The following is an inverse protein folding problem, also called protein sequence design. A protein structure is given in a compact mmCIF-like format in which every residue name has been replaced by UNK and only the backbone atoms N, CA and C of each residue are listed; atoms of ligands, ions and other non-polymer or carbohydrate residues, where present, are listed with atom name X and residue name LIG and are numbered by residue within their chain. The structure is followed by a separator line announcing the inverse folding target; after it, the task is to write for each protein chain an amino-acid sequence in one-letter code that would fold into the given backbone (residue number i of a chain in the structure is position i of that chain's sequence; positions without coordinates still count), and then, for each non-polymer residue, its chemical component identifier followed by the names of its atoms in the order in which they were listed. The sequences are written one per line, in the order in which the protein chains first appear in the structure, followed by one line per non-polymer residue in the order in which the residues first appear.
data_IF_631171623316
#
_entry.id   IF_631171623316
#
_cell.length_a   1.000
_cell.length_b   1.000
_cell.length_c   1.000
_cell.angle_alpha   90.00
_cell.angle_beta   90.00
_cell.angle_gamma   90.00
#
_symmetry.space_group_name_H-M   'P 1'
#
loop_
_entity.id
_entity.type
_entity.pdbx_description
1 polymer ?
#
# COMPACT_ATOMS: atom_id res chain seq x y z
N UNK A 1 -13.94 -30.86 -78.52
CA UNK A 1 -14.49 -31.47 -77.32
C UNK A 1 -13.33 -31.23 -76.46
N UNK A 2 -13.50 -30.00 -75.59
CA UNK A 2 -12.02 -29.36 -74.65
C UNK A 2 -13.39 -29.71 -73.07
N UNK A 3 -12.46 -30.58 -72.47
CA UNK A 3 -12.59 -30.65 -71.08
C UNK A 3 -12.11 -29.81 -69.75
N UNK A 4 -12.09 -28.94 -69.61
CA UNK A 4 -11.53 -28.11 -68.85
C UNK A 4 -11.53 -28.55 -67.10
N UNK A 5 -10.14 -29.38 -66.65
CA UNK A 5 -10.13 -29.63 -65.12
C UNK A 5 -9.63 -28.18 -64.26
N UNK A 6 -10.75 -28.06 -63.71
CA UNK A 6 -10.30 -27.19 -62.23
C UNK A 6 -9.64 -27.30 -61.05
N UNK A 7 -8.29 -27.17 -61.13
CA UNK A 7 -7.73 -27.39 -59.89
C UNK A 7 -8.26 -26.49 -59.10
N UNK A 8 -8.42 -27.61 -57.84
CA UNK A 8 -8.89 -26.55 -56.54
C UNK A 8 -7.55 -26.17 -55.62
N UNK A 9 -7.47 -25.45 -55.50
CA UNK A 9 -6.36 -25.51 -54.56
C UNK A 9 -6.61 -25.14 -53.14
N UNK A 10 -6.63 -26.22 -52.04
CA UNK A 10 -6.81 -25.56 -50.91
C UNK A 10 -5.86 -25.07 -50.00
N UNK A 11 -5.80 -24.21 -49.67
CA UNK A 11 -4.98 -23.30 -48.74
C UNK A 11 -5.31 -23.87 -47.01
N UNK A 12 -4.46 -24.23 -46.69
CA UNK A 12 -4.66 -24.35 -45.74
C UNK A 12 -3.95 -23.53 -44.44
N UNK A 13 -5.07 -23.09 -44.01
CA UNK A 13 -4.80 -21.75 -42.61
C UNK A 13 -4.02 -22.57 -41.75
N UNK A 14 -2.90 -22.35 -41.45
CA UNK A 14 -1.41 -22.75 -40.32
C UNK A 14 -2.23 -21.61 -39.03
N UNK A 15 -3.22 -21.98 -38.10
CA UNK A 15 -2.96 -21.14 -37.06
C UNK A 15 -2.34 -21.10 -35.90
N UNK A 16 -1.04 -19.84 -36.24
CA UNK A 16 -0.33 -19.83 -35.12
C UNK A 16 -0.71 -19.27 -33.65
N UNK A 17 -1.42 -20.55 -32.49
CA UNK A 17 -1.33 -20.28 -31.62
C UNK A 17 0.05 -19.70 -30.67
N UNK A 18 -0.13 -17.82 -30.45
CA UNK A 18 1.04 -17.17 -29.91
C UNK A 18 0.47 -17.56 -28.16
N UNK A 19 1.08 -18.36 -27.30
CA UNK A 19 0.83 -18.73 -26.45
C UNK A 19 1.70 -17.02 -25.64
N UNK A 20 1.10 -16.37 -25.05
CA UNK A 20 1.47 -15.18 -24.44
C UNK A 20 2.50 -15.77 -23.06
N UNK A 21 3.60 -15.48 -22.84
CA UNK A 21 4.24 -16.13 -21.48
C UNK A 21 3.23 -15.80 -19.87
N UNK A 22 2.90 -16.89 -19.51
CA UNK A 22 2.49 -16.51 -18.30
C UNK A 22 3.63 -16.19 -17.37
N UNK A 23 3.66 -15.02 -17.10
CA UNK A 23 5.36 -14.69 -15.98
C UNK A 23 4.18 -15.41 -14.63
N UNK A 24 4.69 -16.14 -14.02
CA UNK A 24 4.74 -16.31 -12.95
C UNK A 24 4.90 -15.61 -11.59
N UNK A 25 3.74 -15.27 -11.28
CA UNK A 25 4.37 -13.95 -10.12
C UNK A 25 5.19 -14.46 -8.99
N UNK A 26 6.49 -13.98 -9.19
CA UNK A 26 7.71 -14.02 -8.86
C UNK A 26 7.83 -13.51 -7.19
N UNK A 27 7.73 -14.24 -6.01
CA UNK A 27 7.75 -13.92 -4.81
C UNK A 27 9.03 -12.59 -4.60
N UNK A 28 8.57 -12.34 -3.71
CA UNK A 28 9.44 -10.87 -3.33
C UNK A 28 11.13 -11.58 -2.94
N UNK A 29 12.20 -10.97 -3.36
CA UNK A 29 13.26 -11.30 -3.08
C UNK A 29 13.94 -11.66 -1.62
N UNK A 30 14.04 -13.13 -1.27
CA UNK A 30 14.59 -13.56 -0.08
C UNK A 30 15.85 -12.31 0.42
N UNK A 31 16.67 -11.82 -0.55
CA UNK A 31 17.39 -11.14 0.13
C UNK A 31 16.80 -9.45 0.46
N UNK A 32 15.99 -9.00 -0.33
CA UNK A 32 15.45 -7.91 -0.18
C UNK A 32 14.53 -7.86 1.36
N UNK A 33 13.85 -9.33 1.50
CA UNK A 33 13.22 -8.80 2.95
C UNK A 33 14.20 -9.84 4.55
N UNK A 34 15.31 -10.07 3.76
CA UNK A 34 16.47 -10.50 4.84
C UNK A 34 16.98 -9.14 5.30
N UNK A 35 17.43 -8.39 4.13
CA UNK A 35 17.98 -7.01 4.77
C UNK A 35 17.26 -6.22 4.99
N UNK A 36 16.18 -6.06 4.98
CA UNK A 36 15.00 -4.77 5.94
C UNK A 36 14.73 -5.77 6.82
N UNK A 37 13.83 -6.53 7.01
CA UNK A 37 13.92 -7.32 8.40
C UNK A 37 15.28 -7.40 9.50
N UNK A 38 16.78 -7.51 8.72
CA UNK A 38 17.53 -7.16 9.66
C UNK A 38 17.83 -5.44 9.91
N UNK A 39 17.06 -4.62 9.20
CA UNK A 39 17.08 -3.37 9.31
C UNK A 39 16.27 -2.70 10.25
N UNK A 40 15.21 -3.90 10.48
CA UNK A 40 13.98 -3.43 11.26
C UNK A 40 13.49 -4.54 12.40
N UNK A 41 14.17 -4.69 13.27
CA UNK A 41 14.10 -6.26 14.09
C UNK A 41 12.80 -5.68 14.84
N UNK A 42 12.17 -4.88 15.76
CA UNK A 42 11.06 -4.57 15.85
C UNK A 42 9.76 -4.61 14.97
N UNK A 43 9.87 -4.49 13.73
CA UNK A 43 8.48 -3.97 12.49
C UNK A 43 8.23 -6.02 12.91
N UNK A 44 7.10 -5.76 13.09
CA UNK A 44 6.31 -7.22 12.88
C UNK A 44 6.53 -8.08 11.81
N UNK A 45 7.11 -9.17 11.57
CA UNK A 45 7.75 -10.10 10.19
C UNK A 45 6.57 -10.28 9.62
N UNK A 46 4.93 -10.46 9.70
CA UNK A 46 3.97 -10.67 8.92
C UNK A 46 3.84 -9.24 8.20
N UNK A 47 3.95 -8.07 8.74
CA UNK A 47 3.42 -6.59 8.38
C UNK A 47 4.73 -6.55 7.10
N UNK A 48 5.85 -6.74 7.47
CA UNK A 48 7.22 -6.53 6.69
C UNK A 48 6.75 -7.56 5.28
N UNK A 49 6.44 -8.44 5.61
CA UNK A 49 5.99 -9.80 4.61
C UNK A 49 4.60 -9.56 3.95
N UNK A 50 4.18 -8.99 4.54
CA UNK A 50 2.77 -8.89 3.97
C UNK A 50 2.79 -7.42 2.60
N UNK A 51 3.65 -6.33 3.44
CA UNK A 51 3.76 -5.19 2.54
C UNK A 51 4.89 -5.79 1.41
N UNK A 52 5.61 -6.57 1.24
CA UNK A 52 6.45 -6.90 0.24
C UNK A 52 5.91 -8.06 -0.43
N UNK A 53 4.82 -8.48 -0.01
CA UNK A 53 3.83 -9.34 -0.65
C UNK A 53 3.09 -8.71 -1.89
N UNK A 54 2.64 -7.41 -0.86
CA UNK A 54 1.24 -7.07 -1.89
C UNK A 54 2.20 -5.77 -2.42
N UNK A 55 2.98 -4.95 -2.38
CA UNK A 55 3.69 -4.65 -3.34
C UNK A 55 4.00 -5.00 -5.02
N UNK A 56 5.06 -6.24 -4.49
CA UNK A 56 5.81 -7.42 -5.76
C UNK A 56 4.11 -7.60 -6.51
N UNK A 57 2.96 -8.02 -5.65
CA UNK A 57 2.19 -8.32 -6.51
C UNK A 57 1.73 -7.71 -7.67
N UNK A 58 1.62 -5.65 -6.87
CA UNK A 58 0.81 -4.65 -7.54
C UNK A 58 1.90 -4.38 -8.72
N UNK A 59 3.16 -4.51 -8.55
CA UNK A 59 4.21 -4.44 -9.76
C UNK A 59 4.22 -5.41 -10.52
N UNK A 60 4.17 -6.78 -10.60
CA UNK A 60 3.71 -7.51 -11.33
C UNK A 60 2.75 -7.54 -12.45
N UNK A 61 1.33 -7.17 -11.47
CA UNK A 61 0.62 -6.71 -12.22
C UNK A 61 0.43 -5.19 -13.29
N UNK A 62 1.34 -4.90 -13.08
CA UNK A 62 1.77 -3.18 -13.97
C UNK A 62 1.64 -1.88 -13.06
N UNK A 63 1.80 -1.91 -12.12
CA UNK A 63 2.18 -0.75 -11.36
C UNK A 63 3.41 -0.30 -11.27
N UNK A 64 3.78 0.77 -11.66
CA UNK A 64 5.20 1.31 -11.83
C UNK A 64 6.00 0.97 -10.29
N UNK A 65 7.31 0.44 -10.32
CA UNK A 65 7.84 0.12 -8.91
C UNK A 65 8.05 1.50 -8.12
N UNK A 66 8.22 1.53 -6.91
CA UNK A 66 9.03 2.29 -6.16
C UNK A 66 9.90 1.97 -5.58
N UNK A 67 10.59 3.58 -5.10
CA UNK A 67 12.10 3.71 -4.36
C UNK A 67 11.81 3.54 -3.15
N UNK A 68 10.40 3.97 -2.30
CA UNK A 68 9.89 4.00 -0.96
C UNK A 68 8.90 2.96 -0.66
N UNK A 69 9.38 2.13 -0.12
CA UNK A 69 7.86 1.56 0.74
C UNK A 69 7.76 2.02 2.25
N UNK A 70 6.52 2.64 2.70
CA UNK A 70 6.09 3.09 4.10
C UNK A 70 5.52 1.67 4.42
N UNK A 71 5.55 1.28 5.78
CA UNK A 71 4.74 0.14 6.67
C UNK A 71 4.08 1.21 7.55
N UNK A 72 3.11 1.15 8.03
CA UNK A 72 2.37 1.46 9.24
C UNK A 72 1.84 -0.44 9.95
N UNK A 73 2.28 -0.49 11.37
CA UNK A 73 2.24 -2.01 11.92
C UNK A 73 1.23 -1.06 13.17
N UNK A 74 -0.05 -1.32 12.77
CA UNK A 74 -1.38 -0.80 13.46
C UNK A 74 -1.59 -1.90 14.90
N UNK A 75 -0.79 -2.91 14.70
CA UNK A 75 -0.82 -4.16 15.82
C UNK A 75 -0.35 -3.92 16.73
N UNK A 76 0.51 -2.73 16.42
CA UNK A 76 1.51 -1.78 18.05
C UNK A 76 0.50 -0.80 18.11
N UNK A 77 1.03 -0.47 19.67
CA UNK A 77 0.41 0.90 20.33
C UNK A 77 0.52 2.08 19.51
N UNK A 78 -0.29 2.93 19.84
CA UNK A 78 0.20 4.53 19.36
C UNK A 78 1.51 5.10 19.59
N UNK A 79 1.40 4.81 21.09
CA UNK A 79 2.91 5.06 21.49
C UNK A 79 4.13 4.43 21.09
N UNK A 80 4.19 3.93 20.62
CA UNK A 80 5.56 3.03 19.90
C UNK A 80 5.73 3.81 18.24
N UNK A 81 6.88 4.12 17.77
CA UNK A 81 7.21 4.26 16.50
C UNK A 81 7.13 2.94 15.75
N UNK A 82 5.38 3.12 15.15
CA UNK A 82 5.12 2.07 14.24
C UNK A 82 4.72 2.41 13.04
N UNK A 83 5.21 3.84 12.49
CA UNK A 83 5.66 3.95 10.95
C UNK A 83 7.30 3.38 10.74
N UNK A 84 7.61 2.80 9.70
CA UNK A 84 8.87 2.37 9.25
C UNK A 84 8.72 3.27 7.17
N UNK A 85 9.93 3.96 7.57
CA UNK A 85 10.28 3.84 5.81
C UNK A 85 11.47 3.60 5.23
N UNK A 86 11.14 2.58 4.49
CA UNK A 86 12.67 2.07 3.61
C UNK A 86 12.94 2.50 2.12
N UNK A 87 14.35 2.91 2.32
CA UNK A 87 14.89 3.35 0.90
C UNK A 87 15.05 1.44 0.25
N UNK A 88 14.34 0.82 -1.03
CA UNK A 88 13.93 -0.50 -1.27
C UNK A 88 15.70 -0.45 -2.02
N UNK A 89 15.83 0.33 -2.86
CA UNK A 89 17.08 0.66 -3.63
C UNK A 89 18.44 0.21 -2.95
N UNK A 90 18.18 1.31 -1.63
CA UNK A 90 19.58 1.00 -0.67
C UNK A 90 19.20 -0.05 0.43
N UNK A 91 18.22 -0.81 0.61
CA UNK A 91 17.73 -2.02 1.28
C UNK A 91 17.73 -1.42 2.75
N UNK A 92 17.75 -0.33 3.40
CA UNK A 92 18.03 0.20 4.56
C UNK A 92 16.65 1.25 4.97
N UNK A 93 16.60 0.94 6.65
CA UNK A 93 15.61 1.88 7.12
C UNK A 93 15.95 3.33 7.05
N UNK A 94 14.98 4.16 6.39
CA UNK A 94 15.40 5.74 6.27
C UNK A 94 14.58 6.26 7.69
N UNK A 95 13.77 5.94 8.07
CA UNK A 95 13.00 6.64 9.28
C UNK A 95 12.02 5.76 10.06
N UNK A 96 12.02 5.68 10.85
CA UNK A 96 11.27 5.00 11.79
C UNK A 96 10.20 6.06 12.91
N UNK A 97 9.08 6.47 12.91
CA UNK A 97 8.58 7.53 13.88
C UNK A 97 7.11 6.97 14.43
N UNK A 98 6.47 7.58 15.21
CA UNK A 98 5.44 7.74 15.72
C UNK A 98 4.25 7.99 14.60
N UNK A 99 3.09 7.52 13.96
CA UNK A 99 1.95 7.70 13.51
C UNK A 99 0.38 7.76 13.99
N UNK A 100 -0.50 8.67 14.09
CA UNK A 100 -1.94 8.41 14.67
C UNK A 100 -2.47 7.34 13.17
N UNK A 101 -3.73 7.21 14.32
CA UNK A 101 -4.89 6.45 13.69
C UNK A 101 -6.05 6.93 13.72
N UNK A 102 -7.09 6.42 13.37
CA UNK A 102 -8.47 7.59 13.72
C UNK A 102 -8.94 7.47 14.71
N UNK A 103 -9.71 8.32 15.15
CA UNK A 103 -10.35 8.06 16.55
C UNK A 103 -11.01 6.80 16.67
N UNK A 104 -11.99 6.74 16.03
CA UNK A 104 -13.09 4.99 15.62
C UNK A 104 -12.14 4.29 15.79
N UNK A 105 -11.03 4.19 15.31
CA UNK A 105 -10.34 2.94 15.41
C UNK A 105 -9.94 2.21 16.54
N UNK A 106 -10.10 2.94 17.49
CA UNK A 106 -9.60 2.69 18.93
C UNK A 106 -8.93 3.61 20.01
N UNK A 107 -8.53 3.40 21.00
CA UNK A 107 -7.44 4.24 21.74
C UNK A 107 -6.29 4.47 21.77
N UNK A 108 -5.65 3.57 21.96
CA UNK A 108 -4.15 3.48 22.38
C UNK A 108 -3.67 2.06 21.42
N UNK A 109 -4.37 1.27 21.00
CA UNK A 109 -4.66 0.50 20.14
C UNK A 109 -5.74 0.45 18.79
N UNK A 110 -5.40 0.33 17.90
CA UNK A 110 -6.15 0.47 16.42
C UNK A 110 -6.40 -1.16 16.31
N UNK A 111 -7.71 -1.47 16.86
CA UNK A 111 -9.26 -2.58 16.20
C UNK A 111 -9.61 -2.66 15.54
N UNK A 112 -10.14 -1.59 15.16
CA UNK A 112 -11.26 -1.48 14.39
C UNK A 112 -11.19 -0.50 12.97
N UNK A 113 -10.98 -0.87 11.85
CA UNK A 113 -10.95 -0.37 10.41
C UNK A 113 -12.19 -0.27 9.40
N UNK A 114 -12.15 0.98 8.71
CA UNK A 114 -13.53 1.18 7.81
C UNK A 114 -12.54 1.55 6.08
N UNK A 115 -13.39 1.32 5.61
CA UNK A 115 -13.31 2.08 3.90
C UNK A 115 -14.55 2.91 3.94
N UNK A 116 -15.48 3.14 4.92
CA UNK A 116 -16.59 4.10 5.01
C UNK A 116 -16.53 5.28 5.42
N UNK A 117 -17.05 6.46 4.14
CA UNK A 117 -16.56 8.24 4.83
C UNK A 117 -17.71 8.25 5.87
N UNK A 118 -16.87 9.30 6.36
CA UNK A 118 -17.29 9.48 8.12
C UNK A 118 -17.10 8.94 9.28
N UNK A 119 -16.63 7.57 8.90
CA UNK A 119 -16.60 6.36 10.46
C UNK A 119 -15.41 7.12 11.01
N UNK A 120 -14.94 8.05 10.61
CA UNK A 120 -13.30 7.82 11.40
C UNK A 120 -12.29 7.26 11.85
N UNK A 121 -12.56 6.20 10.98
CA UNK A 121 -11.45 4.91 11.64
C UNK A 121 -10.43 4.86 10.44
N UNK A 122 -9.61 4.48 10.27
CA UNK A 122 -8.17 4.16 9.34
C UNK A 122 -8.50 2.87 8.70
N UNK A 123 -7.77 3.03 7.34
CA UNK A 123 -8.32 1.66 6.54
C UNK A 123 -6.89 1.05 6.52
N UNK A 124 -7.15 -0.17 5.93
CA UNK A 124 -6.19 -1.36 6.04
C UNK A 124 -5.42 -1.47 4.75
N UNK A 125 -4.45 -2.13 3.93
CA UNK A 125 -4.04 -2.44 3.08
C UNK A 125 -2.79 -1.29 2.28
N UNK A 126 -2.61 -1.90 0.58
CA UNK A 126 -1.78 -1.49 0.17
C UNK A 126 -2.27 0.13 -0.55
N UNK A 127 -1.53 1.33 -0.40
CA UNK A 127 -2.16 2.66 -0.73
C UNK A 127 -0.84 3.01 -2.07
N UNK A 128 -1.40 3.48 -2.99
CA UNK A 128 -0.11 4.70 -3.86
C UNK A 128 -0.26 5.65 -3.03
N UNK A 129 0.46 6.93 -2.76
CA UNK A 129 0.78 8.00 -2.44
C UNK A 129 1.34 8.86 -3.76
N UNK A 130 0.50 9.79 -4.09
CA UNK A 130 0.41 11.08 -5.04
C UNK A 130 0.77 12.24 -4.83
N UNK A 131 0.19 13.10 -5.29
CA UNK A 131 0.91 15.06 -5.48
C UNK A 131 0.88 15.40 -3.59
N UNK A 132 1.59 16.10 -3.56
CA UNK A 132 1.64 16.51 -2.06
C UNK A 132 1.39 18.10 -2.56
N UNK A 133 0.43 18.53 -1.64
CA UNK A 133 -0.15 20.10 -1.71
C UNK A 133 -0.32 20.71 -0.23
N UNK A 134 -0.76 21.84 -0.06
CA UNK A 134 -0.75 22.26 0.90
C UNK A 134 -2.31 22.83 1.47
N UNK A 135 -2.88 22.61 2.67
CA UNK A 135 -4.35 22.30 2.77
C UNK A 135 -4.27 23.24 4.08
N UNK A 136 -5.47 22.57 4.71
CA UNK A 136 -5.92 22.62 5.91
C UNK A 136 -5.00 22.45 7.01
N UNK A 137 -4.38 21.37 6.94
CA UNK A 137 -3.42 20.44 7.79
C UNK A 137 -1.61 20.81 7.31
N UNK A 138 -1.83 22.36 6.11
CA UNK A 138 -0.59 22.56 5.92
C UNK A 138 -0.22 21.68 4.82
N UNK A 139 1.56 21.36 4.35
CA UNK A 139 1.98 20.36 3.60
C UNK A 139 1.41 18.89 4.20
N UNK A 140 0.46 17.93 3.13
CA UNK A 140 -0.09 17.03 3.27
C UNK A 140 0.53 16.28 1.63
N UNK A 141 -0.18 15.08 1.57
CA UNK A 141 0.39 13.83 1.13
C UNK A 141 -0.60 13.25 0.27
N UNK A 142 -1.40 13.33 -0.31
CA UNK A 142 -2.43 12.29 -1.30
C UNK A 142 -2.58 11.16 -1.30
N UNK A 143 -3.08 10.18 -1.08
CA UNK A 143 -2.83 8.85 -1.54
C UNK A 143 -4.60 7.90 -2.00
N UNK A 144 -3.89 7.24 -2.99
CA UNK A 144 -5.20 6.08 -3.47
C UNK A 144 -5.46 4.63 -2.48
N UNK A 145 -5.81 4.50 -2.35
CA UNK A 145 -6.22 2.77 -1.95
C UNK A 145 -6.37 2.18 -2.86
N UNK A 146 -5.42 1.17 -2.83
CA UNK A 146 -5.71 0.09 -4.02
C UNK A 146 -6.50 -1.07 -3.40
N UNK A 147 -6.96 -0.98 -2.36
CA UNK A 147 -7.55 -2.68 -2.03
C UNK A 147 -9.14 -2.34 -2.27
N UNK A 148 -10.11 -2.99 -2.77
CA UNK A 148 -11.56 -2.67 -3.27
C UNK A 148 -12.23 -3.29 -1.92
N UNK A 149 -13.06 -2.52 -1.54
CA UNK A 149 -13.89 -2.46 0.03
C UNK A 149 -13.21 -2.53 1.36
N UNK A 150 -11.70 -2.25 1.18
CA UNK A 150 -11.09 -2.07 2.69
C UNK A 150 -10.13 -0.52 2.43
N UNK A 151 -9.62 -0.14 1.32
CA UNK A 151 -9.35 1.65 1.36
C UNK A 151 -9.48 2.11 -0.14
N UNK A 152 -10.21 1.45 -0.75
CA UNK A 152 -10.05 1.70 -2.13
C UNK A 152 -11.40 3.81 -2.22
N UNK A 153 -11.96 3.59 -1.22
CA UNK A 153 -12.37 5.14 -0.60
C UNK A 153 -11.40 6.10 -0.56
N UNK A 154 -10.52 5.90 0.26
CA UNK A 154 -9.52 6.71 0.60
C UNK A 154 -9.28 8.33 0.07
N UNK A 155 -8.82 8.35 -1.02
CA UNK A 155 -9.42 9.46 -2.34
C UNK A 155 -10.59 10.37 -1.58
N UNK A 156 -11.81 9.78 -2.19
CA UNK A 156 -12.95 10.12 -1.63
C UNK A 156 -13.61 11.08 0.28
N UNK A 157 -13.00 9.86 0.46
CA UNK A 157 -12.48 10.32 2.10
C UNK A 157 -11.58 11.43 2.37
N UNK A 158 -11.13 11.74 1.68
CA UNK A 158 -9.79 12.77 2.09
C UNK A 158 -8.86 12.06 2.97
N UNK A 159 -8.34 10.76 3.24
CA UNK A 159 -7.44 10.04 3.73
C UNK A 159 -6.30 10.80 3.40
N UNK A 160 -5.38 11.50 4.03
CA UNK A 160 -3.98 11.93 3.54
C UNK A 160 -2.94 11.86 4.40
N UNK A 161 -1.57 11.67 4.40
CA UNK A 161 -0.45 12.25 5.21
C UNK A 161 -0.20 13.45 5.43
N UNK A 162 -0.96 13.78 7.05
CA UNK A 162 -0.02 15.34 7.36
C UNK A 162 0.65 15.55 8.60
N UNK A 163 1.25 16.67 8.62
CA UNK A 163 1.43 16.72 9.97
C UNK A 163 0.39 17.21 11.21
N UNK A 164 0.69 17.05 12.01
CA UNK A 164 -0.12 16.76 13.53
C UNK A 164 -0.04 17.32 14.37
N UNK A 165 0.14 18.25 15.63
CA UNK A 165 0.54 18.62 16.91
C UNK A 165 0.16 17.51 17.58
N UNK A 166 -0.74 16.98 17.77
CA UNK A 166 -1.15 15.77 18.84
C UNK A 166 -0.71 14.60 18.82
N UNK A 167 0.55 14.60 17.58
CA UNK A 167 1.21 13.43 17.71
C UNK A 167 2.84 13.69 18.33
N UNK A 168 2.50 13.63 19.42
CA UNK A 168 3.46 13.69 20.23
C UNK A 168 4.01 13.46 21.68
N UNK A 169 5.18 12.76 21.84
CA UNK A 169 4.96 11.56 22.89
C UNK A 169 5.06 12.37 23.92
N UNK A 170 4.87 13.21 24.44
CA UNK A 170 4.58 13.90 25.87
C UNK A 170 2.78 13.71 25.96
N UNK A 171 2.33 13.29 24.88
CA UNK A 171 0.67 12.99 25.29
C UNK A 171 0.66 11.69 25.78
N UNK A 172 1.48 10.74 25.44
CA UNK A 172 1.52 9.30 25.50
C UNK A 172 2.01 9.25 27.39
N UNK A 173 2.35 9.98 27.60
CA UNK A 173 2.78 10.29 28.99
C UNK A 173 2.01 10.61 29.93
N UNK A 174 1.35 11.61 29.63
CA UNK A 174 0.06 12.27 30.24
C UNK A 174 -1.38 10.96 30.18
N UNK A 175 -2.24 10.58 28.70
CA UNK A 175 -3.10 9.94 28.66
C UNK A 175 -3.09 8.87 28.14
N UNK A 176 -1.88 7.89 28.45
CA UNK A 176 -1.09 6.44 27.86
C UNK A 176 -1.62 6.27 26.13
N UNK A 177 -1.71 7.30 25.74
CA UNK A 177 -1.75 7.91 23.69
C UNK A 177 -0.78 8.84 23.48
N UNK A 178 -0.88 8.68 21.80
CA UNK A 178 -0.97 9.76 21.20
C UNK A 178 -2.38 10.53 20.90
N UNK A 179 -2.40 11.47 20.03
CA UNK A 179 -3.92 12.14 19.78
C UNK A 179 -4.13 11.59 18.56
N UNK A 180 -5.09 11.16 18.17
CA UNK A 180 -5.95 10.94 17.21
C UNK A 180 -6.19 11.67 15.87
N UNK A 181 -6.60 11.45 14.85
CA UNK A 181 -7.29 12.07 13.59
C UNK A 181 -8.84 11.18 13.25
N UNK A 182 -9.16 11.76 12.33
CA UNK A 182 -10.40 11.35 11.53
C UNK A 182 -10.50 10.15 10.77
N UNK A 183 -9.16 9.33 10.26
CA UNK A 183 -8.90 8.36 9.75
C UNK A 183 -7.29 8.43 9.01
N UNK A 184 -6.98 9.57 9.11
CA UNK A 184 -5.55 9.98 8.60
C UNK A 184 -4.44 9.43 9.22
N UNK A 185 -3.31 8.98 8.43
CA UNK A 185 -1.94 8.79 9.40
C UNK A 185 -1.36 10.02 9.67
N UNK A 186 -1.62 10.12 10.41
CA UNK A 186 -0.46 11.68 11.15
C UNK A 186 0.12 11.61 11.06
N UNK A 187 1.42 12.39 11.19
CA UNK A 187 2.74 12.25 11.68
C UNK A 187 3.22 13.24 12.25
N UNK A 188 4.58 13.23 13.73
CA UNK A 188 4.62 14.64 14.24
C UNK A 188 5.35 15.71 13.02
N UNK A 189 4.75 16.95 13.52
CA UNK A 189 4.94 18.21 12.03
C UNK A 189 6.64 18.01 12.17
N UNK A 190 7.38 17.93 12.98
CA UNK A 190 8.72 17.98 12.63
C UNK A 190 9.33 16.52 11.97
N UNK A 191 9.02 15.56 11.41
CA UNK A 191 9.31 15.09 10.28
C UNK A 191 8.52 15.03 9.42
N UNK A 192 6.95 15.41 9.36
CA UNK A 192 5.50 15.85 7.98
C UNK A 192 6.50 15.95 6.80
N UNK A 193 7.25 17.03 6.89
CA UNK A 193 7.99 17.17 5.67
C UNK A 193 8.95 16.24 4.64
N UNK A 194 9.88 15.87 5.74
CA UNK A 194 10.63 14.55 5.95
C UNK A 194 9.85 13.32 5.09
N UNK A 195 8.79 13.00 5.37
CA UNK A 195 7.75 11.67 5.46
C UNK A 195 7.53 12.34 3.97
N UNK A 196 6.52 13.42 3.56
CA UNK A 196 5.53 13.35 2.65
C UNK A 196 7.02 13.78 1.24
N UNK A 197 8.20 14.62 1.47
CA UNK A 197 9.26 14.44 0.35
C UNK A 197 9.82 12.55 -0.20
N UNK A 198 9.67 12.00 0.73
CA UNK A 198 10.07 10.80 0.90
C UNK A 198 9.10 9.69 -0.45
N UNK A 199 8.14 10.10 0.57
CA UNK A 199 6.32 9.45 0.06
C UNK A 199 5.89 9.79 -1.23
N UNK A 200 5.82 10.97 -1.57
CA UNK A 200 5.36 12.21 -3.08
C UNK A 200 5.90 10.81 -4.06
N UNK A 201 4.61 11.20 -5.36
CA UNK A 201 4.58 10.68 -6.91
C UNK A 201 5.08 9.46 -6.65
N UNK A 202 3.98 8.53 -6.20
CA UNK A 202 4.17 7.10 -6.73
C UNK A 202 4.68 6.22 -6.06
N UNK A 203 4.96 6.71 -4.56
CA UNK A 203 5.28 5.34 -3.79
C UNK A 203 4.51 4.42 -3.47
N UNK A 204 4.86 3.07 -2.53
CA UNK A 204 3.71 2.71 -1.58
C UNK A 204 3.84 2.67 -0.47
N UNK A 205 2.84 2.58 0.61
CA UNK A 205 2.23 2.68 1.93
C UNK A 205 1.50 1.43 2.07
N UNK A 206 1.99 0.83 3.21
CA UNK A 206 1.11 -0.23 3.83
C UNK A 206 0.99 0.07 5.07
N UNK A 207 -0.71 -0.34 5.12
CA UNK A 207 -1.38 -0.25 6.90
C UNK A 207 -1.62 -2.06 7.39
N UNK A 208 -1.12 -1.80 8.15
CA UNK A 208 -0.94 -3.92 8.78
C UNK A 208 -1.99 -3.98 10.07
N UNK A 209 -2.52 -4.77 10.43
CA UNK A 209 -3.37 -5.21 11.26
C UNK A 209 -3.82 -6.46 10.31
N UNK A 210 -3.84 -7.58 11.93
CA UNK A 210 -3.82 -8.50 11.71
C UNK A 210 -5.95 -9.25 11.61
N UNK A 211 -6.43 -8.63 10.79
CA UNK A 211 -7.99 -8.75 10.90
C UNK A 211 -7.69 -10.18 9.18
N UNK A 212 -8.91 -10.89 9.76
CA UNK A 212 -8.94 -11.95 9.66
C UNK A 212 -9.68 -12.02 8.47
N UNK A 213 -10.89 -11.39 7.56
CA UNK A 213 -11.63 -10.66 6.81
C UNK A 213 -10.37 -10.07 5.42
N UNK A 214 -9.95 -9.64 5.95
CA UNK A 214 -8.84 -8.64 4.86
C UNK A 214 -7.55 -9.33 4.36
N UNK A 215 -7.14 -10.18 5.37
CA UNK A 215 -6.01 -11.31 4.82
C UNK A 215 -6.36 -12.63 3.99
N UNK A 216 -8.03 -12.80 4.48
CA UNK A 216 -8.26 -13.66 3.22
C UNK A 216 -8.58 -13.53 1.94
N UNK A 217 -9.06 -12.09 2.04
CA UNK A 217 -9.54 -11.64 1.05
C UNK A 217 -8.76 -10.44 -0.21
N UNK A 218 -7.94 -9.98 0.40
CA UNK A 218 -7.13 -9.00 -0.58
C UNK A 218 -6.17 -9.42 -1.27
N UNK A 219 -6.78 -9.28 -2.47
CA UNK A 219 -5.98 -9.67 -3.76
C UNK A 219 -4.26 -9.14 -4.01
N UNK A 220 -3.89 -8.30 -3.19
CA UNK A 220 -2.56 -8.30 -3.01
C UNK A 220 -1.89 -8.93 -2.29
N UNK A 221 -2.51 -9.30 -1.06
CA UNK A 221 -2.02 -10.14 -0.51
C UNK A 221 -1.49 -11.62 -0.54
N UNK A 222 -2.69 -11.90 -1.44
CA UNK A 222 -3.14 -13.50 -1.74
C UNK A 222 -2.53 -13.83 -3.43
N UNK A 223 -1.85 -11.95 -4.11
CA UNK A 223 -1.42 -12.53 -5.29
C UNK A 223 -2.48 -12.64 -6.51
N UNK A 224 -3.75 -12.25 -6.82
CA UNK A 224 -4.38 -12.40 -7.84
C UNK A 224 -4.26 -11.26 -8.87
N UNK A 225 -3.31 -12.01 -10.30
CA UNK A 225 -2.37 -10.39 -11.03
C UNK A 225 -3.86 -10.16 -11.74
N UNK A 226 -4.63 -10.78 -12.18
CA UNK A 226 -5.78 -10.82 -13.43
C UNK A 226 -6.42 -9.29 -12.51
N UNK A 227 -6.89 -9.54 -11.21
CA UNK A 227 -7.90 -9.02 -10.76
C UNK A 227 -7.17 -7.36 -10.25
N UNK A 228 -5.61 -7.63 -9.36
CA UNK A 228 -4.90 -6.51 -9.67
C UNK A 228 -4.73 -5.50 -11.02
N UNK A 229 -4.06 -6.04 -11.67
CA UNK A 229 -4.53 -5.70 -13.14
C UNK A 229 -5.64 -4.73 -13.42
N UNK A 230 -6.76 -5.21 -13.36
CA UNK A 230 -7.40 -4.89 -13.92
C UNK A 230 -8.26 -3.43 -12.48
N UNK A 231 -7.84 -3.60 -11.40
CA UNK A 231 -7.50 -2.61 -10.17
C UNK A 231 -7.04 -1.42 -10.65
N UNK A 232 -5.87 -1.82 -10.82
CA UNK A 232 -4.65 -0.61 -11.56
C UNK A 232 -4.79 0.18 -12.37
N UNK A 233 -5.99 -0.63 -13.59
CA UNK A 233 -6.56 0.17 -14.80
C UNK A 233 -7.61 0.93 -14.54
N UNK A 234 -7.98 0.77 -13.30
CA UNK A 234 -9.56 2.25 -13.03
C UNK A 234 -9.04 3.00 -12.56
N UNK A 235 -7.30 3.06 -11.73
CA UNK A 235 -6.83 3.97 -11.06
C UNK A 235 -6.04 4.85 -11.71
N UNK A 236 -5.48 4.23 -13.72
CA UNK A 236 -5.08 5.00 -14.28
C UNK A 236 -5.81 6.07 -15.44
N UNK A 237 -7.32 6.15 -15.30
CA UNK A 237 -8.07 6.75 -16.10
C UNK A 237 -8.40 8.05 -14.87
#
# INVERSE_FOLDING_TARGET
MLTFLRRLLLTTATLVAVSSPVFAAGKPSPILYTSLAHAAPELNPQALKGALNAMQCAVNSGAKPSRHLAIIDYSQPSTERRLWIFDLNKKKLVLRDLVAHGSNSGENFATQFSNVEGSYQSSLGLFRTQESYSGTHGYSLRMDGLEPGFNDMARDRAIVIHAASYVNPLWSKKQGRIGRSQGCPAVRPQIAKQVIDRLKNGQFMFSWYPDQRWLKSSPYLNCQPQQVASILNTHAS
#
